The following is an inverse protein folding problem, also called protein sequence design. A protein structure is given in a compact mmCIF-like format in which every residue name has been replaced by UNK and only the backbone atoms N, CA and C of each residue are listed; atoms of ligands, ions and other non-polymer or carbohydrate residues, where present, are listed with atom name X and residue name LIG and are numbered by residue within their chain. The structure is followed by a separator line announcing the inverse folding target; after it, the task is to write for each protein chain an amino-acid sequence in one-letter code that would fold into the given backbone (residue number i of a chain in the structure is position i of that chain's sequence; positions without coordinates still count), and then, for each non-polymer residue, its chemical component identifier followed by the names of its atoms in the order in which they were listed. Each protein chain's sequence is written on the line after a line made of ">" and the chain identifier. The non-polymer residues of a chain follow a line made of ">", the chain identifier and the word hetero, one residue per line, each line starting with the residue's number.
data_IF_039942726310
#
_entry.id   IF_039942726310
#
_cell.length_a   1.000
_cell.length_b   1.000
_cell.length_c   1.000
_cell.angle_alpha   90.00
_cell.angle_beta   90.00
_cell.angle_gamma   90.00
#
_symmetry.space_group_name_H-M   'P 1'
#
loop_
_entity.id
_entity.type
_entity.pdbx_description
1 polymer ?
#
# COMPACT_ATOMS: atom_id res chain seq x y z
N UNK A 1 12.59 15.39 -10.77
CA UNK A 1 11.39 15.32 -11.00
C UNK A 1 11.09 14.01 -11.60
N UNK A 2 11.70 13.91 -12.41
CA UNK A 2 11.31 12.92 -13.23
C UNK A 2 11.07 11.42 -12.74
N UNK A 3 11.31 11.11 -11.19
CA UNK A 3 11.14 10.28 -10.22
C UNK A 3 9.98 10.23 -9.85
N UNK A 4 9.80 12.01 -9.16
CA UNK A 4 8.89 11.96 -8.53
C UNK A 4 7.49 11.44 -9.50
N UNK A 5 7.60 11.99 -10.96
CA UNK A 5 6.29 11.87 -11.91
C UNK A 5 5.92 10.40 -11.97
N UNK A 6 7.50 9.73 -12.36
CA UNK A 6 6.92 8.14 -12.60
C UNK A 6 6.37 7.52 -11.06
N UNK A 7 6.48 7.75 -9.71
CA UNK A 7 6.11 7.66 -8.79
C UNK A 7 4.89 7.95 -8.68
N UNK A 8 4.39 9.14 -9.15
CA UNK A 8 3.13 9.66 -9.03
C UNK A 8 2.05 8.91 -9.89
N UNK A 9 2.53 8.69 -11.47
CA UNK A 9 1.63 7.61 -11.83
C UNK A 9 1.41 6.38 -11.57
N UNK A 10 2.51 5.68 -11.08
CA UNK A 10 2.48 4.34 -10.26
C UNK A 10 1.34 4.54 -9.24
N UNK A 11 1.36 5.43 -8.33
CA UNK A 11 0.42 5.83 -7.40
C UNK A 11 -1.05 5.91 -7.94
N UNK A 12 -1.22 6.41 -9.25
CA UNK A 12 -2.65 7.03 -9.68
C UNK A 12 -3.06 5.11 -10.86
N UNK A 13 -2.18 4.66 -11.26
CA UNK A 13 -2.51 3.35 -11.54
C UNK A 13 -3.00 2.15 -10.81
N UNK A 14 -2.18 2.19 -9.62
CA UNK A 14 -2.39 1.55 -8.47
C UNK A 14 -3.48 1.56 -7.62
N UNK A 15 -4.46 2.64 -7.58
CA UNK A 15 -5.27 3.57 -6.71
C UNK A 15 -6.55 3.65 -7.19
N UNK A 16 -6.35 4.13 -8.68
CA UNK A 16 -7.32 4.42 -9.66
C UNK A 16 -7.63 2.95 -10.65
N UNK A 17 -7.15 2.39 -10.61
CA UNK A 17 -6.84 1.14 -11.61
C UNK A 17 -7.25 0.05 -10.66
N UNK A 18 -6.22 -0.13 -10.38
CA UNK A 18 -6.01 -1.64 -9.76
C UNK A 18 -6.87 -1.78 -8.30
N UNK A 19 -7.13 -0.90 -7.69
CA UNK A 19 -8.22 -0.89 -7.08
C UNK A 19 -9.49 -0.91 -7.27
N UNK A 20 -9.75 -0.43 -7.92
CA UNK A 20 -11.45 -0.04 -8.48
C UNK A 20 -11.83 -1.55 -9.19
N UNK A 21 -10.99 -2.01 -10.17
CA UNK A 21 -10.69 -3.48 -10.73
C UNK A 21 -10.91 -4.48 -9.44
N UNK A 22 -10.53 -4.32 -8.60
CA UNK A 22 -10.43 -5.51 -7.27
C UNK A 22 -11.81 -4.96 -6.40
N UNK A 23 -12.23 -3.69 -6.18
CA UNK A 23 -13.71 -3.74 -5.80
C UNK A 23 -14.73 -3.95 -6.83
N UNK A 24 -14.30 -3.44 -8.10
CA UNK A 24 -15.63 -4.25 -9.28
C UNK A 24 -15.89 -5.66 -8.93
N UNK A 25 -14.80 -6.37 -9.08
CA UNK A 25 -14.68 -7.94 -8.93
C UNK A 25 -15.56 -8.19 -7.69
N UNK A 26 -14.84 -8.00 -6.45
CA UNK A 26 -15.78 -7.91 -4.96
C UNK A 26 -17.34 -7.50 -5.44
N UNK A 27 -17.83 -6.72 -5.86
CA UNK A 27 -18.73 -6.34 -5.99
C UNK A 27 -20.00 -7.08 -6.64
N UNK A 28 -19.21 -7.69 -8.13
CA UNK A 28 -19.96 -8.27 -9.10
C UNK A 28 -20.20 -9.51 -8.90
N UNK A 29 -19.19 -10.49 -8.61
CA UNK A 29 -18.89 -11.92 -8.15
C UNK A 29 -20.28 -12.13 -7.69
N UNK A 30 -20.87 -11.50 -6.64
CA UNK A 30 -21.84 -12.20 -5.61
C UNK A 30 -21.49 -12.87 -4.35
N UNK A 31 -19.86 -12.88 -4.44
CA UNK A 31 -19.22 -13.31 -3.12
C UNK A 31 -19.61 -12.79 -1.66
N UNK A 32 -19.96 -11.12 -1.70
CA UNK A 32 -20.24 -10.63 -0.60
C UNK A 32 -21.62 -10.34 -0.43
N UNK A 33 -21.93 -11.33 0.06
CA UNK A 33 -23.37 -11.70 0.98
C UNK A 33 -24.05 -10.25 1.43
N UNK A 34 -25.67 -9.78 1.55
CA UNK A 34 -26.00 -8.93 1.61
C UNK A 34 -25.87 -8.70 3.29
N UNK A 35 -25.67 -10.07 4.10
CA UNK A 35 -25.71 -9.56 5.55
C UNK A 35 -24.01 -9.25 6.09
N UNK A 36 -22.83 -9.15 5.12
CA UNK A 36 -21.84 -8.82 5.37
C UNK A 36 -21.41 -7.13 4.85
N UNK A 37 -22.50 -6.73 4.45
CA UNK A 37 -22.69 -5.18 4.01
C UNK A 37 -22.82 -4.60 5.27
N UNK A 38 -22.04 -2.82 5.29
CA UNK A 38 -22.13 -2.10 6.52
C UNK A 38 -23.91 -1.91 7.19
N UNK A 39 -24.35 -2.17 7.40
CA UNK A 39 -25.66 -2.08 8.00
C UNK A 39 -25.36 -1.29 9.40
N UNK A 40 -26.84 -1.16 9.96
CA UNK A 40 -26.94 -0.97 11.42
C UNK A 40 -26.75 -2.03 12.29
N UNK A 41 -27.36 -3.03 11.86
CA UNK A 41 -26.91 -4.39 12.36
C UNK A 41 -25.56 -5.04 12.80
N UNK A 42 -24.99 -4.73 11.56
CA UNK A 42 -23.52 -5.48 11.17
C UNK A 42 -22.54 -4.11 11.83
N UNK A 43 -22.89 -2.63 11.85
CA UNK A 43 -22.13 -1.75 12.19
C UNK A 43 -20.96 -1.91 13.43
N UNK A 44 -21.99 -2.80 14.69
CA UNK A 44 -20.90 -2.93 15.83
C UNK A 44 -20.33 -3.79 15.73
N UNK A 45 -20.16 -5.04 15.05
CA UNK A 45 -19.33 -5.79 14.84
C UNK A 45 -17.46 -5.52 13.88
N UNK A 46 -18.74 -4.63 13.10
CA UNK A 46 -17.33 -3.64 11.69
C UNK A 46 -16.75 -3.13 12.93
N UNK A 47 -17.20 -2.08 13.57
CA UNK A 47 -16.43 -1.40 14.34
C UNK A 47 -15.51 -2.12 15.66
N UNK A 48 -16.13 -3.19 16.00
CA UNK A 48 -15.26 -3.94 17.43
C UNK A 48 -14.20 -4.63 16.92
N UNK A 49 -14.22 -5.72 16.23
CA UNK A 49 -13.67 -6.42 15.07
C UNK A 49 -13.02 -6.23 13.39
N UNK A 50 -13.46 -5.08 12.78
CA UNK A 50 -12.86 -4.65 11.69
C UNK A 50 -13.79 -5.59 10.28
N UNK A 51 -14.56 -6.28 11.05
CA UNK A 51 -15.47 -7.03 9.97
C UNK A 51 -16.77 -7.66 10.82
N UNK A 52 -17.84 -8.09 9.64
CA UNK A 52 -19.21 -8.61 10.28
C UNK A 52 -18.94 -10.14 10.45
N UNK A 53 -19.82 -10.36 11.20
CA UNK A 53 -19.40 -12.09 12.04
C UNK A 53 -19.84 -13.22 11.08
N UNK A 54 -18.76 -13.98 10.46
CA UNK A 54 -18.79 -14.88 9.75
C UNK A 54 -18.47 -14.68 8.20
N UNK A 55 -17.75 -13.10 8.13
CA UNK A 55 -17.73 -12.85 6.56
C UNK A 55 -16.41 -12.57 6.65
N UNK A 56 -15.53 -13.05 5.22
CA UNK A 56 -14.49 -12.63 4.93
C UNK A 56 -14.11 -11.32 4.58
N UNK A 57 -12.74 -10.55 4.59
CA UNK A 57 -12.80 -9.93 4.48
C UNK A 57 -10.87 -9.53 3.67
N UNK A 58 -10.59 -8.86 3.28
CA UNK A 58 -8.89 -8.68 2.91
C UNK A 58 -8.42 -9.61 1.96
N UNK A 59 -7.79 -10.45 2.29
CA UNK A 59 -6.98 -10.95 0.94
C UNK A 59 -8.13 -12.40 0.51
N UNK A 60 -8.81 -12.72 1.99
CA UNK A 60 -9.39 -14.60 1.56
C UNK A 60 -11.05 -13.76 0.75
N UNK A 61 -11.06 -12.68 1.01
CA UNK A 61 -12.50 -12.34 -0.13
C UNK A 61 -12.44 -11.65 -1.44
N UNK A 62 -10.75 -11.22 -1.59
CA UNK A 62 -10.31 -11.14 -2.93
C UNK A 62 -10.22 -12.34 -3.90
N UNK A 63 -9.49 -13.29 -2.91
CA UNK A 63 -9.45 -14.41 -3.83
C UNK A 63 -10.61 -15.18 -4.30
N UNK A 64 -11.45 -15.39 -3.29
CA UNK A 64 -12.81 -15.46 -3.44
C UNK A 64 -13.97 -15.14 -4.35
N UNK A 65 -13.85 -14.02 -4.90
CA UNK A 65 -14.32 -13.24 -5.56
C UNK A 65 -13.51 -13.17 -7.29
N UNK A 66 -11.92 -13.34 -7.13
CA UNK A 66 -11.54 -13.81 -8.35
C UNK A 66 -11.88 -15.24 -9.07
N UNK A 67 -11.80 -16.08 -8.07
CA UNK A 67 -12.25 -17.56 -7.97
C UNK A 67 -13.87 -17.88 -8.54
N UNK A 68 -14.49 -17.18 -8.05
CA UNK A 68 -15.97 -16.92 -8.24
C UNK A 68 -16.02 -16.17 -9.93
N UNK A 69 -15.41 -14.90 -10.62
CA UNK A 69 -15.09 -14.27 -11.68
C UNK A 69 -14.54 -15.29 -12.48
N UNK A 70 -13.22 -16.05 -12.15
CA UNK A 70 -12.46 -16.94 -13.04
C UNK A 70 -12.04 -18.19 -12.35
N UNK A 71 -13.34 -19.61 -12.31
CA UNK A 71 -13.38 -20.19 -11.97
C UNK A 71 -11.58 -21.02 -12.44
N UNK A 72 -11.16 -21.72 -11.69
CA UNK A 72 -9.85 -22.26 -11.35
C UNK A 72 -8.61 -21.80 -11.41
N UNK A 73 -8.47 -20.26 -12.21
CA UNK A 73 -7.23 -19.32 -12.53
C UNK A 73 -7.79 -17.92 -11.64
N UNK A 74 -8.66 -17.68 -11.30
CA UNK A 74 -8.49 -16.72 -10.09
C UNK A 74 -7.41 -16.68 -9.00
N UNK A 75 -7.90 -17.68 -8.30
CA UNK A 75 -7.44 -17.39 -7.03
C UNK A 75 -5.62 -17.67 -7.22
N UNK A 76 -5.06 -18.38 -8.40
CA UNK A 76 -3.84 -18.67 -8.23
C UNK A 76 -3.26 -17.02 -8.86
N UNK A 77 -3.81 -16.30 -9.84
CA UNK A 77 -3.73 -15.36 -10.33
C UNK A 77 -3.70 -13.96 -8.88
N UNK A 78 -4.52 -13.83 -8.14
CA UNK A 78 -4.71 -13.29 -6.46
C UNK A 78 -3.64 -14.00 -5.76
N UNK A 79 -3.19 -14.85 -5.55
CA UNK A 79 -1.98 -15.73 -4.54
C UNK A 79 -0.61 -15.13 -5.46
N UNK A 80 -0.31 -15.12 -6.48
CA UNK A 80 0.75 -14.82 -7.07
C UNK A 80 1.17 -13.07 -7.27
N UNK A 81 0.39 -12.62 -7.52
CA UNK A 81 0.27 -11.08 -7.48
C UNK A 81 0.62 -10.25 -5.87
N UNK A 82 -0.35 -11.41 -4.90
CA UNK A 82 -0.05 -11.36 -3.33
C UNK A 82 1.19 -11.18 -2.68
N UNK A 83 1.82 -12.84 -3.22
CA UNK A 83 3.36 -12.86 -2.95
C UNK A 83 4.68 -11.77 -3.45
N UNK A 84 4.27 -11.11 -4.83
CA UNK A 84 4.96 -10.47 -5.48
C UNK A 84 5.03 -9.14 -4.59
N UNK A 85 3.62 -8.44 -4.44
CA UNK A 85 3.26 -7.40 -3.75
C UNK A 85 3.74 -7.12 -1.98
N UNK A 86 3.60 -8.49 -1.55
CA UNK A 86 3.89 -8.93 -0.12
C UNK A 86 5.52 -8.57 -0.21
N UNK A 87 6.00 -9.34 -0.80
CA UNK A 87 7.89 -9.50 -1.17
C UNK A 87 8.28 -7.72 -1.29
N UNK A 88 7.69 -7.26 -2.75
CA UNK A 88 8.33 -5.65 -2.61
C UNK A 88 7.86 -4.80 -1.57
N UNK A 89 6.37 -4.88 -0.71
CA UNK A 89 6.29 -4.09 0.33
C UNK A 89 7.17 -4.23 1.29
N UNK A 90 7.41 -5.25 2.04
CA UNK A 90 8.14 -5.69 2.87
C UNK A 90 9.21 -5.60 2.57
N UNK A 91 10.15 -5.47 0.99
CA UNK A 91 11.14 -4.60 1.10
C UNK A 91 11.36 -3.01 0.99
N UNK A 92 10.36 -2.64 0.93
CA UNK A 92 10.06 -1.05 0.64
C UNK A 92 9.96 -0.15 1.96
N UNK A 93 8.90 -1.05 2.70
CA UNK A 93 8.58 -0.47 3.88
C UNK A 93 9.98 -0.79 5.28
N UNK A 94 10.88 -1.64 4.96
CA UNK A 94 11.96 -2.18 5.68
C UNK A 94 13.04 -0.62 5.48
N UNK A 95 13.05 -0.27 3.85
CA UNK A 95 14.10 0.64 3.84
C UNK A 95 13.21 2.50 4.04
N UNK A 96 11.81 2.30 4.30
CA UNK A 96 11.90 3.35 4.57
C UNK A 96 11.87 3.90 6.47
N UNK A 97 11.98 2.61 7.10
CA UNK A 97 11.67 2.40 8.32
C UNK A 97 12.93 2.48 8.79
N UNK A 98 13.89 1.57 7.69
CA UNK A 98 15.40 2.37 8.13
C UNK A 98 16.20 3.93 7.79
N UNK A 99 15.30 4.32 6.46
CA UNK A 99 16.10 5.90 6.90
C UNK A 99 15.51 6.63 7.38
N UNK A 100 14.37 6.22 8.48
CA UNK A 100 13.72 6.88 9.53
C UNK A 100 14.27 6.55 11.02
N UNK A 101 14.81 5.40 11.37
CA UNK A 101 15.60 5.20 12.17
C UNK A 101 17.05 6.07 12.18
N UNK A 102 17.60 6.18 11.26
CA UNK A 102 19.25 6.60 10.92
C UNK A 102 18.80 8.70 10.90
N UNK A 103 17.86 8.75 10.52
CA UNK A 103 17.34 10.46 10.89
C UNK A 103 17.23 11.05 11.85
N UNK A 104 16.63 9.80 13.13
CA UNK A 104 16.53 10.06 14.46
C UNK A 104 17.05 9.63 15.40
N UNK A 105 17.87 8.11 15.47
CA UNK A 105 18.52 7.87 16.41
C UNK A 105 20.64 7.59 15.67
N UNK A 106 21.14 7.93 14.79
CA UNK A 106 22.00 8.05 13.60
C UNK A 106 22.06 6.62 12.97
N UNK A 107 23.28 6.56 12.29
CA UNK A 107 23.59 5.18 11.79
C UNK A 107 24.05 3.81 12.71
N UNK A 108 24.29 3.82 13.71
CA UNK A 108 24.18 3.19 14.93
C UNK A 108 22.96 2.09 14.80
N UNK A 109 21.85 3.26 14.49
CA UNK A 109 20.53 1.94 14.65
C UNK A 109 20.16 1.28 13.32
N UNK A 110 20.66 1.46 12.63
CA UNK A 110 20.34 0.63 11.26
C UNK A 110 20.26 -1.09 11.35
N UNK A 111 21.89 -1.31 11.65
CA UNK A 111 21.82 -3.04 12.32
C UNK A 111 20.54 -3.40 13.43
N UNK A 112 20.67 -3.02 14.42
CA UNK A 112 19.25 -3.38 15.18
C UNK A 112 18.00 -3.06 14.52
N UNK A 113 17.39 -2.16 13.95
CA UNK A 113 16.67 -1.76 13.02
C UNK A 113 16.17 -3.11 12.28
N UNK A 114 17.10 -3.28 11.06
CA UNK A 114 17.59 -4.91 10.50
C UNK A 114 17.14 -6.14 11.03
N UNK A 115 17.86 -6.43 12.34
CA UNK A 115 17.55 -7.47 12.86
C UNK A 115 16.04 -7.35 13.45
N UNK A 116 15.46 -6.27 14.43
CA UNK A 116 14.54 -6.19 14.90
C UNK A 116 13.38 -6.34 13.64
N UNK A 117 13.47 -5.63 12.34
CA UNK A 117 12.62 -6.35 10.94
C UNK A 117 12.65 -7.64 10.76
N UNK A 118 13.43 -8.55 10.39
CA UNK A 118 13.41 -10.01 10.51
C UNK A 118 12.38 -10.44 11.53
N UNK A 119 12.67 -10.31 12.36
CA UNK A 119 12.29 -10.81 13.35
C UNK A 119 10.65 -10.48 13.77
N UNK A 120 10.43 -9.19 13.38
CA UNK A 120 8.71 -9.33 13.46
C UNK A 120 7.91 -9.67 12.35
N UNK A 121 9.50 -9.96 10.72
CA UNK A 121 8.05 -10.55 9.78
C UNK A 121 8.04 -11.90 10.05
N UNK A 122 9.24 -12.46 10.71
CA UNK A 122 8.69 -14.03 10.96
C UNK A 122 7.81 -14.07 11.67
N UNK A 123 7.89 -13.56 13.00
CA UNK A 123 7.46 -13.67 13.94
C UNK A 123 5.52 -13.96 13.60
N UNK A 124 5.40 -12.30 12.46
CA UNK A 124 3.96 -12.34 11.24
C UNK A 124 3.67 -13.37 10.98
N UNK A 125 4.56 -13.78 9.77
CA UNK A 125 4.20 -15.31 9.44
C UNK A 125 4.25 -16.43 10.35
N UNK A 126 4.71 -16.62 11.39
CA UNK A 126 4.52 -17.70 12.57
C UNK A 126 3.07 -17.57 13.29
N UNK A 127 2.97 -16.43 12.85
CA UNK A 127 1.66 -15.92 13.83
C UNK A 127 -0.10 -16.60 13.00
N UNK A 128 0.22 -16.73 11.71
CA UNK A 128 -0.73 -17.21 10.72
C UNK A 128 -0.54 -18.08 10.82
N UNK A 129 -0.16 -19.53 11.54
CA UNK A 129 0.22 -21.29 11.38
C UNK A 129 -0.81 -21.38 12.78
N UNK A 130 -1.36 -20.70 13.85
CA UNK A 130 -1.32 -20.90 15.16
C UNK A 130 -2.94 -19.80 14.73
N UNK A 131 -3.85 -21.05 14.16
CA UNK A 131 -4.88 -20.68 13.96
C UNK A 131 -5.98 -21.10 15.09
N UNK A 132 -6.83 -20.69 15.69
CA UNK A 132 -7.74 -20.73 16.65
C UNK A 132 -7.54 -19.72 18.19
N UNK A 133 -6.14 -19.97 18.59
CA UNK A 133 -6.02 -19.35 19.78
C UNK A 133 -5.84 -17.52 19.78
N UNK A 134 -4.83 -17.76 18.61
CA UNK A 134 -4.32 -16.13 18.45
C UNK A 134 -5.28 -15.49 17.32
N UNK A 135 -6.08 -15.87 16.77
CA UNK A 135 -7.12 -15.18 16.14
C UNK A 135 -7.25 -13.68 16.54
N UNK A 136 -7.74 -13.60 17.64
CA UNK A 136 -8.17 -12.27 18.59
C UNK A 136 -7.31 -11.13 18.20
N UNK A 137 -5.80 -11.86 18.88
CA UNK A 137 -4.58 -11.04 19.14
C UNK A 137 -4.38 -10.62 17.40
N UNK A 138 -3.88 -11.44 16.43
CA UNK A 138 -4.02 -10.92 15.14
C UNK A 138 -4.94 -9.67 14.44
N UNK A 139 -6.48 -9.71 14.82
CA UNK A 139 -7.59 -8.89 15.01
C UNK A 139 -6.64 -7.56 15.53
N UNK A 140 -6.52 -7.75 16.87
CA UNK A 140 -6.23 -6.63 17.32
C UNK A 140 -4.93 -6.16 16.75
N UNK A 141 -3.89 -6.64 16.09
CA UNK A 141 -2.80 -6.14 16.13
C UNK A 141 -3.23 -5.34 14.28
N UNK A 142 -4.12 -5.96 13.72
CA UNK A 142 -5.08 -5.37 12.49
C UNK A 142 -5.72 -3.76 12.69
N UNK A 143 -6.21 -3.78 13.61
CA UNK A 143 -7.07 -2.40 14.67
C UNK A 143 -5.57 -1.40 14.70
N UNK A 144 -4.90 -2.05 15.22
CA UNK A 144 -4.05 -1.21 15.77
C UNK A 144 -2.92 -0.23 14.45
N UNK A 145 -3.01 -1.34 13.75
CA UNK A 145 -2.06 -0.88 12.55
C UNK A 145 -2.83 0.06 11.64
N UNK A 146 -4.04 -0.10 11.54
CA UNK A 146 -4.93 0.76 10.46
C UNK A 146 -5.37 1.76 11.73
N UNK A 147 -5.44 1.89 12.69
CA UNK A 147 -5.74 3.20 13.51
C UNK A 147 -4.40 4.12 13.49
N UNK A 148 -3.00 3.19 13.40
CA UNK A 148 -2.33 4.01 13.24
C UNK A 148 -1.84 4.65 11.81
N UNK A 149 -1.85 4.10 10.52
CA UNK A 149 -1.71 4.34 9.47
C UNK A 149 -2.89 5.53 9.13
N UNK A 150 -3.80 5.32 9.79
CA UNK A 150 -5.27 6.66 9.61
C UNK A 150 -4.18 8.07 10.75
N UNK A 151 -3.71 7.64 11.34
CA UNK A 151 -3.01 8.89 12.49
C UNK A 151 -2.10 9.37 11.32
N UNK A 152 -1.17 8.31 10.91
CA UNK A 152 -0.32 8.74 9.92
C UNK A 152 -0.87 9.71 8.31
N UNK A 153 -1.82 9.80 8.40
CA UNK A 153 -2.62 10.52 7.14
C UNK A 153 -2.58 11.93 7.19
N UNK A 154 -2.92 12.09 8.40
CA UNK A 154 -3.20 13.59 8.87
C UNK A 154 -2.10 14.03 8.87
N UNK A 155 -0.83 14.02 9.75
CA UNK A 155 0.21 14.99 9.62
C UNK A 155 0.80 14.96 8.22
N UNK A 156 1.06 14.07 7.58
CA UNK A 156 1.62 13.99 5.82
C UNK A 156 0.23 14.73 4.88
N UNK A 157 -0.76 14.82 5.29
CA UNK A 157 -1.88 15.54 4.27
C UNK A 157 -1.58 17.18 4.46
N UNK A 158 -1.29 17.61 5.90
CA UNK A 158 -0.91 18.78 6.36
C UNK A 158 0.52 19.25 5.29
N UNK A 159 1.49 18.29 5.74
CA UNK A 159 3.24 18.45 5.10
C UNK A 159 2.90 18.80 3.76
N UNK A 160 1.53 18.22 2.78
CA UNK A 160 1.67 17.82 1.23
C UNK A 160 0.90 19.40 1.02
N UNK A 161 0.14 19.84 1.69
CA UNK A 161 -0.36 21.34 1.30
C UNK A 161 0.34 22.68 1.74
N UNK A 162 0.91 22.14 2.90
CA UNK A 162 1.79 23.30 3.12
C UNK A 162 3.11 23.85 1.99
N UNK A 163 3.56 22.28 1.65
CA UNK A 163 4.93 22.29 0.42
C UNK A 163 4.38 21.72 -1.06
N UNK A 164 3.09 22.07 -1.25
CA UNK A 164 2.80 21.84 -2.63
C UNK A 164 3.04 23.34 -3.10
N UNK A 165 3.27 24.48 -3.43
CA UNK A 165 4.06 25.75 -3.73
C UNK A 165 5.10 25.59 -3.74
N UNK A 166 6.01 24.95 -3.06
CA UNK A 166 7.05 24.70 -3.17
C UNK A 166 7.43 23.28 -4.32
N UNK A 167 6.57 22.44 -4.41
CA UNK A 167 6.84 21.40 -5.51
C UNK A 167 6.06 22.12 -6.68
N UNK A 168 5.41 22.49 -6.94
CA UNK A 168 5.07 23.44 -8.15
C UNK A 168 6.18 24.52 -8.84
N UNK A 169 6.92 25.26 -8.07
CA UNK A 169 8.13 26.27 -8.08
C UNK A 169 8.72 25.13 -8.87
N UNK A 170 9.33 24.33 -7.92
CA UNK A 170 10.40 23.13 -8.74
C UNK A 170 10.57 22.32 -10.04
N UNK A 171 8.98 22.13 -10.06
CA UNK A 171 8.45 21.33 -11.31
C UNK A 171 8.51 22.78 -12.30
N UNK A 172 8.29 23.34 -12.21
CA UNK A 172 8.16 24.62 -13.36
C UNK A 172 9.41 24.60 -14.00
N UNK A 173 10.60 25.27 -12.87
CA UNK A 173 11.65 25.62 -12.86
C UNK A 173 12.69 24.18 -13.54
N UNK A 174 12.20 22.71 -12.95
CA UNK A 174 13.08 22.45 -14.11
C UNK A 174 12.41 22.05 -15.50
N UNK A 175 11.26 22.04 -15.95
CA UNK A 175 10.75 22.10 -17.08
C UNK A 175 11.29 23.06 -18.24
N UNK A 176 11.18 24.41 -17.17
CA UNK A 176 11.90 25.60 -18.14
C UNK A 176 14.23 25.29 -18.44
N UNK A 177 14.20 24.59 -17.61
CA UNK A 177 15.32 24.05 -17.63
C UNK A 177 15.40 22.79 -18.61
N UNK A 178 14.80 21.93 -18.68
CA UNK A 178 15.03 21.31 -19.82
C UNK A 178 14.42 21.14 -21.08
N UNK A 179 13.21 22.19 -21.31
CA UNK A 179 13.02 22.69 -22.50
C UNK A 179 14.42 24.07 -23.08
N UNK A 180 15.25 24.55 -22.41
CA UNK A 180 16.53 25.21 -22.80
C UNK A 180 17.49 24.52 -23.03
N UNK A 181 17.80 23.45 -22.27
CA UNK A 181 18.43 22.35 -23.27
C UNK A 181 18.07 21.24 -23.92
N UNK A 182 17.16 21.54 -24.37
CA UNK A 182 16.79 20.89 -25.64
C UNK A 182 17.01 21.53 -26.58
N UNK A 183 16.75 23.04 -26.78
CA UNK A 183 16.85 23.74 -27.52
C UNK A 183 18.48 24.04 -28.37
N UNK A 184 18.92 24.69 -27.34
CA UNK A 184 20.64 24.39 -26.89
C UNK A 184 20.97 23.14 -27.84
N UNK A 185 20.60 22.14 -27.72
CA UNK A 185 21.34 20.79 -28.27
C UNK A 185 20.94 20.81 -29.90
N UNK A 186 19.41 21.35 -30.02
CA UNK A 186 18.85 21.66 -31.18
C UNK A 186 19.38 22.39 -32.07
N UNK A 187 20.23 22.84 -31.37
CA UNK A 187 21.20 24.29 -32.27
C UNK A 187 22.49 23.94 -32.77
N UNK A 188 22.40 22.53 -32.35
CA UNK A 188 24.46 22.69 -32.10
C UNK A 188 24.01 21.81 -34.51
N UNK A 189 24.95 22.05 -34.79
CA UNK A 189 25.09 21.46 -35.95
C UNK A 189 25.75 20.51 -35.82
N UNK A 190 24.94 19.57 -36.92
CA UNK A 190 25.73 17.66 -37.14
C UNK A 190 27.17 17.70 -37.71
N UNK A 191 28.01 17.20 -36.75
CA UNK A 191 29.18 17.42 -36.82
C UNK A 191 29.75 16.66 -38.48
N UNK A 192 30.18 17.42 -39.23
CA UNK A 192 30.50 16.77 -40.89
C UNK A 192 31.43 15.65 -40.68
#
# INVERSE_FOLDING_TARGET
>A
VDQGIIAMLGTIIDTLIVCSITALVILTSGVLGVDCMPTAATAHDILANGQAAGCDTGAPLTVSAFDASLPGIGQHIVAIGLTVFGFTTILGWSYYGERCCEYLFGEKSILPFRISWIVVVFLGAAALMFEGEVKNLVNLFWLVADTLTGMMAAPNLVALVVLSPIVFKLTKDYFAAKKKAAEEDSAIPPAE
#
